data_IF_295376460616
#
_entry.id   IF_295376460616
#
_cell.length_a   1.000
_cell.length_b   1.000
_cell.length_c   1.000
_cell.angle_alpha   90.00
_cell.angle_beta   90.00
_cell.angle_gamma   90.00
#
_symmetry.space_group_name_H-M   'P 1'
#
loop_
_entity.id
_entity.type
_entity.pdbx_description
1 polymer ?
#
# COMPACT_ATOMS: atom_id res chain seq x y z
N UNK A 1 15.60 0.46 6.72
CA UNK A 1 14.46 0.79 6.21
C UNK A 1 13.55 1.10 7.37
N UNK A 2 12.75 1.03 7.99
CA UNK A 2 11.72 1.48 8.74
C UNK A 2 12.08 2.34 9.93
N UNK A 3 13.59 2.15 10.09
CA UNK A 3 14.49 3.63 10.81
C UNK A 3 15.08 5.13 10.43
N UNK A 4 15.20 4.43 8.72
CA UNK A 4 15.17 5.55 7.78
C UNK A 4 14.08 6.66 7.39
N UNK A 5 12.38 5.88 7.66
CA UNK A 5 11.89 6.43 6.95
C UNK A 5 10.45 6.74 8.25
N UNK A 6 11.07 7.58 9.53
CA UNK A 6 10.19 7.64 10.94
C UNK A 6 8.60 7.65 10.24
N UNK A 7 8.18 8.82 9.37
CA UNK A 7 7.37 9.32 8.81
C UNK A 7 6.11 8.18 8.32
N UNK A 8 6.79 7.68 7.87
CA UNK A 8 6.42 6.07 7.00
C UNK A 8 5.06 5.70 8.04
N UNK A 9 4.26 5.58 7.70
CA UNK A 9 3.39 4.60 8.27
C UNK A 9 3.11 3.53 8.65
N UNK A 10 3.70 2.68 9.44
CA UNK A 10 4.15 1.72 9.64
C UNK A 10 2.81 0.17 9.87
N UNK A 11 1.79 1.18 9.96
CA UNK A 11 0.28 0.15 10.71
C UNK A 11 -0.24 -0.23 9.28
N UNK A 12 -0.37 1.22 8.33
CA UNK A 12 -0.80 0.88 6.93
C UNK A 12 -0.14 -0.79 6.09
N UNK A 13 1.49 0.01 6.29
CA UNK A 13 2.23 -1.18 5.50
C UNK A 13 1.89 -2.56 6.21
N UNK A 14 2.11 -2.53 7.49
CA UNK A 14 1.86 -4.10 7.50
C UNK A 14 0.25 -4.63 7.44
N UNK A 15 -0.34 -3.59 7.44
CA UNK A 15 -1.82 -4.32 7.00
C UNK A 15 -1.77 -4.84 5.32
N UNK A 16 -1.23 -4.01 4.41
CA UNK A 16 -1.26 -3.82 3.12
C UNK A 16 -0.31 -5.26 3.15
N UNK A 17 0.93 -5.63 3.72
CA UNK A 17 2.14 -7.00 3.42
C UNK A 17 0.61 -8.28 4.44
N UNK A 18 -0.31 -8.48 5.12
CA UNK A 18 -1.04 -8.83 5.25
C UNK A 18 -2.08 -9.39 4.33
N UNK A 19 -2.75 -8.39 3.69
CA UNK A 19 -3.72 -8.60 2.95
C UNK A 19 -3.02 -8.71 1.37
N UNK A 20 -1.75 -8.37 1.22
CA UNK A 20 -0.97 -9.62 -0.10
C UNK A 20 -0.55 -10.93 -0.10
N UNK A 21 -0.56 -11.07 1.11
CA UNK A 21 0.05 -12.65 1.62
C UNK A 21 -1.44 -13.83 1.14
N UNK A 22 -2.68 -12.63 2.09
CA UNK A 22 -4.25 -13.40 1.81
C UNK A 22 -4.44 -13.57 0.17
N UNK A 23 -4.54 -12.47 -0.68
CA UNK A 23 -4.83 -12.42 -1.98
C UNK A 23 -3.93 -13.10 -2.60
N UNK A 24 -2.58 -13.18 -2.51
CA UNK A 24 -1.75 -14.51 -3.27
C UNK A 24 -2.32 -15.96 -3.25
N UNK A 25 -2.51 -16.23 -1.17
CA UNK A 25 -2.88 -17.83 -1.06
C UNK A 25 -4.08 -17.61 -1.69
N UNK A 26 -5.17 -16.57 -1.67
CA UNK A 26 -6.52 -16.90 -2.32
C UNK A 26 -6.56 -16.73 -4.46
N UNK A 27 -5.47 -16.92 -5.04
CA UNK A 27 -5.26 -16.72 -6.17
C UNK A 27 -5.70 -15.32 -6.62
N UNK A 28 -6.25 -14.53 -5.75
CA UNK A 28 -6.52 -13.18 -5.80
C UNK A 28 -5.87 -11.90 -6.98
N UNK A 29 -6.41 -10.44 -7.55
CA UNK A 29 -5.47 -9.85 -8.37
C UNK A 29 -5.15 -9.28 -7.07
N UNK A 30 -3.41 -9.00 -7.27
CA UNK A 30 -2.27 -8.76 -6.55
C UNK A 30 -3.06 -7.10 -6.22
N UNK A 31 -4.03 -6.54 -5.67
CA UNK A 31 -4.32 -5.35 -5.46
C UNK A 31 -3.58 -4.53 -4.38
N UNK A 32 -3.46 -5.07 -2.76
CA UNK A 32 -2.61 -4.67 -1.95
C UNK A 32 -1.35 -4.44 -2.07
N UNK A 33 -0.45 -5.36 -3.47
CA UNK A 33 1.05 -5.41 -3.74
C UNK A 33 0.94 -4.23 -4.26
N UNK A 34 0.37 -3.78 -5.42
CA UNK A 34 0.06 -2.52 -5.85
C UNK A 34 0.41 -1.31 -4.97
N UNK A 35 -0.40 -1.10 -4.22
CA UNK A 35 -0.67 -0.03 -3.18
C UNK A 35 0.84 -0.45 -2.46
N UNK A 36 1.05 -1.32 -1.71
CA UNK A 36 2.35 -1.23 -1.26
C UNK A 36 3.63 -0.54 -2.10
N UNK A 37 3.41 -1.02 -3.35
CA UNK A 37 4.52 -0.49 -4.25
C UNK A 37 3.96 1.33 -4.29
N UNK A 38 3.32 1.63 -4.71
CA UNK A 38 2.57 3.53 -4.14
C UNK A 38 3.03 4.27 -3.19
N UNK A 39 3.01 3.56 -2.07
CA UNK A 39 3.11 3.64 -0.72
C UNK A 39 4.98 4.07 -0.73
N UNK A 40 5.41 2.92 -1.08
CA UNK A 40 6.97 3.00 -0.82
C UNK A 40 7.53 3.54 -2.16
N UNK A 41 7.24 4.02 -3.10
CA UNK A 41 7.27 5.39 -3.86
C UNK A 41 7.10 6.27 -3.42
N UNK A 42 6.06 6.52 -3.23
CA UNK A 42 5.60 8.04 -2.59
C UNK A 42 6.76 8.17 -1.45
N UNK A 43 6.87 7.22 -0.36
CA UNK A 43 7.97 7.50 0.45
C UNK A 43 9.36 7.68 0.13
N UNK A 44 9.44 7.42 -0.93
CA UNK A 44 11.06 7.31 -1.46
C UNK A 44 11.35 8.43 -2.36
N UNK A 45 10.10 8.72 -3.27
CA UNK A 45 10.32 9.91 -4.12
C UNK A 45 10.30 11.16 -3.54
N UNK A 46 9.75 11.79 -2.75
CA UNK A 46 9.94 12.59 -1.52
C UNK A 46 11.13 13.07 -1.03
N UNK A 47 11.38 12.01 -0.40
CA UNK A 47 12.80 11.63 -0.04
C UNK A 47 14.28 11.95 -0.93
N UNK A 48 13.94 11.76 -2.25
CA UNK A 48 14.98 11.45 -3.55
C UNK A 48 14.98 13.20 -3.71
N UNK A 49 13.79 13.49 -3.83
CA UNK A 49 13.50 15.30 -4.26
C UNK A 49 13.56 16.33 -3.54
N UNK A 50 13.32 15.92 -2.31
CA UNK A 50 13.66 16.87 -0.86
C UNK A 50 11.63 17.51 -1.11
N UNK A 51 10.99 16.94 -1.58
CA UNK A 51 9.44 16.87 -1.89
C UNK A 51 8.45 16.68 -1.27
N UNK A 52 7.78 17.42 0.11
CA UNK A 52 7.12 17.00 1.21
C UNK A 52 5.86 16.75 0.36
N UNK A 53 4.95 15.78 0.43
CA UNK A 53 3.96 15.16 -0.21
C UNK A 53 2.97 15.12 0.55
N UNK A 54 1.78 15.54 0.41
CA UNK A 54 0.89 16.72 1.26
C UNK A 54 -0.27 15.61 1.07
N UNK A 55 -0.88 14.83 1.68
CA UNK A 55 -1.26 13.79 1.75
C UNK A 55 -2.37 13.81 0.06
N UNK A 56 -1.92 12.57 -0.45
CA UNK A 56 -3.36 12.21 -1.59
C UNK A 56 -4.13 11.44 -0.90
N UNK A 57 -5.48 12.18 -0.57
CA UNK A 57 -6.71 10.89 -0.49
C UNK A 57 -7.24 10.42 -1.97
N UNK A 58 -7.16 9.04 -1.58
CA UNK A 58 -7.71 8.48 -3.21
C UNK A 58 -7.34 7.31 -3.15
N UNK A 59 -8.58 6.37 -2.86
CA UNK A 59 -9.63 6.14 -3.56
C UNK A 59 -10.03 4.87 -3.20
N UNK A 60 -11.78 5.28 -2.88
CA UNK A 60 -13.04 4.10 -2.18
C UNK A 60 -12.71 3.33 -3.57
N UNK A 61 -12.84 1.98 -3.27
CA UNK A 61 -12.90 0.97 -3.81
C UNK A 61 -13.97 0.15 -3.68
N UNK A 62 -15.29 -0.21 -4.83
CA UNK A 62 -16.00 -0.83 -4.90
C UNK A 62 -15.92 -2.24 -4.40
N UNK A 63 -16.79 -2.46 -3.85
CA UNK A 63 -17.26 -3.33 -2.80
C UNK A 63 -17.86 -4.53 -4.25
N UNK A 64 -16.59 -5.43 -4.49
CA UNK A 64 -16.51 -6.07 -5.96
C UNK A 64 -17.05 -7.21 -5.00
N UNK A 65 -18.25 -7.72 -4.42
CA UNK A 65 -19.13 -8.81 -4.64
C UNK A 65 -18.98 -9.36 -5.29
N UNK A 66 -18.22 -11.02 -5.57
CA UNK A 66 -17.95 -11.87 -6.55
C UNK A 66 -17.34 -12.71 -5.76
N UNK A 67 -17.72 -14.01 -5.81
CA UNK A 67 -17.60 -15.71 -5.63
C UNK A 67 -17.83 -16.01 -4.67
N UNK A 68 -19.09 -16.06 -3.76
CA UNK A 68 -19.34 -17.23 -2.77
C UNK A 68 -19.30 -18.35 -4.35
N UNK A 69 -18.78 -19.94 -3.67
CA UNK A 69 -18.51 -21.16 -4.31
C UNK A 69 -19.16 -21.73 -2.99
#
# INVERSE_FOLDING_TARGET
LLDDYPQADRQQLRTLVRNAQTEKAKNKPPRAYREIFQVLRALMLPAALGLKTTGDEHAGDPVDEADED
#
